data_IF_787659529282
#
_entry.id   IF_787659529282
#
_cell.length_a   1.000
_cell.length_b   1.000
_cell.length_c   1.000
_cell.angle_alpha   90.00
_cell.angle_beta   90.00
_cell.angle_gamma   90.00
#
_symmetry.space_group_name_H-M   'P 1'
#
loop_
_entity.id
_entity.type
_entity.pdbx_description
1 polymer ?
#
# COMPACT_ATOMS: atom_id res chain seq x y z
N UNK A 1 -6.75 3.08 -23.65
CA UNK A 1 -7.70 1.84 -22.66
C UNK A 1 -7.76 0.50 -23.93
N UNK A 2 -7.62 -0.18 -23.10
CA UNK A 2 -8.03 -1.66 -23.66
C UNK A 2 -9.13 -2.01 -23.59
N UNK A 3 -10.24 -1.61 -24.84
CA UNK A 3 -11.38 -2.55 -25.40
C UNK A 3 -11.69 -3.65 -24.42
N UNK A 4 -10.78 -4.51 -24.16
CA UNK A 4 -11.46 -6.42 -24.19
C UNK A 4 -11.05 -6.15 -22.44
N UNK A 5 -10.81 -5.05 -21.74
CA UNK A 5 -10.81 -5.26 -19.81
C UNK A 5 -12.26 -6.31 -19.21
N UNK A 6 -12.17 -7.41 -19.22
CA UNK A 6 -13.72 -8.25 -18.70
C UNK A 6 -14.07 -7.22 -17.65
N UNK A 7 -13.63 -6.54 -16.49
CA UNK A 7 -14.21 -5.88 -15.86
C UNK A 7 -15.04 -4.89 -15.71
N UNK A 8 -14.57 -3.92 -16.70
CA UNK A 8 -14.83 -2.97 -16.82
C UNK A 8 -16.62 -2.85 -16.97
N UNK A 9 -17.24 -3.88 -17.27
CA UNK A 9 -19.15 -3.98 -17.61
C UNK A 9 -19.23 -3.79 -16.20
N UNK A 10 -18.99 -4.12 -15.17
CA UNK A 10 -19.12 -4.52 -13.65
C UNK A 10 -19.06 -2.78 -13.12
N UNK A 11 -18.32 -2.16 -13.81
CA UNK A 11 -18.17 -1.07 -13.46
C UNK A 11 -19.54 0.72 -12.66
N UNK A 12 -20.50 0.18 -13.97
CA UNK A 12 -21.09 1.06 -13.67
C UNK A 12 -22.05 0.76 -12.78
N UNK A 13 -22.62 -0.66 -12.48
CA UNK A 13 -23.42 -1.06 -11.18
C UNK A 13 -22.60 -1.08 -9.82
N UNK A 14 -21.46 -1.10 -9.78
CA UNK A 14 -20.75 -1.29 -8.81
C UNK A 14 -20.76 0.53 -8.21
N UNK A 15 -20.58 1.42 -9.25
CA UNK A 15 -20.24 2.57 -8.90
C UNK A 15 -21.68 3.60 -7.99
N UNK A 16 -22.52 3.27 -8.86
CA UNK A 16 -24.12 2.91 -8.58
C UNK A 16 -24.29 2.98 -7.37
N UNK A 17 -24.23 1.59 -6.86
CA UNK A 17 -24.56 0.96 -6.02
C UNK A 17 -23.70 2.09 -5.12
N UNK A 18 -22.17 2.06 -4.98
CA UNK A 18 -21.09 2.69 -3.62
C UNK A 18 -21.83 4.06 -3.57
N UNK A 19 -22.03 4.79 -4.29
CA UNK A 19 -22.49 5.80 -4.15
C UNK A 19 -24.09 6.36 -3.49
N UNK A 20 -25.17 5.02 -3.52
CA UNK A 20 -26.05 5.42 -2.64
C UNK A 20 -25.57 5.23 -1.45
N UNK A 21 -24.62 4.63 -1.10
CA UNK A 21 -24.46 4.31 0.32
C UNK A 21 -24.20 5.51 1.10
N UNK A 22 -24.90 5.37 2.27
CA UNK A 22 -25.02 6.37 3.45
C UNK A 22 -23.88 6.30 4.76
N UNK A 23 -22.57 6.92 4.52
CA UNK A 23 -21.42 6.47 5.46
C UNK A 23 -22.09 6.80 6.49
N UNK A 24 -23.04 7.38 6.93
CA UNK A 24 -23.17 7.18 8.41
C UNK A 24 -24.08 6.16 9.03
N UNK A 25 -24.56 5.27 8.27
CA UNK A 25 -25.22 3.78 8.40
C UNK A 25 -23.48 2.65 8.36
N UNK A 26 -22.41 2.84 7.91
CA UNK A 26 -21.16 2.19 7.71
C UNK A 26 -20.27 2.51 9.14
N UNK A 27 -20.18 3.93 9.91
CA UNK A 27 -19.38 3.77 10.96
C UNK A 27 -19.50 5.45 11.26
N UNK A 28 -19.47 5.55 12.71
CA UNK A 28 -19.76 7.13 13.59
C UNK A 28 -18.50 7.50 13.52
N UNK A 29 -17.46 6.56 13.04
CA UNK A 29 -15.92 7.30 13.02
C UNK A 29 -15.25 8.19 12.43
N UNK A 30 -14.59 9.55 12.76
CA UNK A 30 -14.22 10.06 11.17
C UNK A 30 -13.89 10.05 10.59
N UNK A 31 -12.54 9.12 10.91
CA UNK A 31 -11.37 8.70 9.53
C UNK A 31 -11.97 7.83 8.92
N UNK A 32 -12.47 6.54 8.92
CA UNK A 32 -13.07 5.65 7.83
C UNK A 32 -13.89 6.65 6.81
N UNK A 33 -15.19 7.34 7.96
CA UNK A 33 -15.95 8.36 6.98
C UNK A 33 -15.37 9.34 5.74
N UNK A 34 -14.48 9.72 6.21
CA UNK A 34 -13.42 11.00 5.73
C UNK A 34 -13.33 10.02 4.18
N UNK A 35 -12.27 9.27 4.53
CA UNK A 35 -11.49 8.54 3.72
C UNK A 35 -13.03 7.94 2.51
N UNK A 36 -13.77 7.11 3.01
CA UNK A 36 -14.63 6.82 2.45
C UNK A 36 -15.41 8.14 1.04
N UNK A 37 -15.37 9.20 1.72
CA UNK A 37 -16.05 10.42 1.23
C UNK A 37 -15.01 11.16 0.17
N UNK A 38 -13.98 10.90 0.15
CA UNK A 38 -12.98 11.14 -0.66
C UNK A 38 -12.55 9.93 -1.72
N UNK A 39 -13.06 8.89 -1.38
CA UNK A 39 -12.81 7.95 -2.46
C UNK A 39 -14.45 7.99 -3.42
N UNK A 40 -15.33 8.46 -2.97
CA UNK A 40 -16.60 8.88 -3.69
C UNK A 40 -16.59 10.01 -4.91
N UNK A 41 -15.75 11.00 -4.30
CA UNK A 41 -15.03 11.85 -5.16
C UNK A 41 -14.37 11.57 -6.89
N UNK A 42 -13.98 10.34 -6.16
CA UNK A 42 -12.93 9.95 -7.32
C UNK A 42 -13.26 8.53 -7.71
N UNK A 43 -14.19 7.78 -7.46
CA UNK A 43 -15.20 7.04 -7.83
C UNK A 43 -14.90 6.15 -9.08
N UNK A 44 -14.54 6.87 -9.70
CA UNK A 44 -15.22 6.25 -10.96
C UNK A 44 -13.89 5.91 -11.73
N UNK A 45 -12.85 6.82 -11.57
CA UNK A 45 -11.33 6.19 -11.71
C UNK A 45 -10.67 5.57 -11.13
N UNK A 46 -11.16 5.23 -9.63
CA UNK A 46 -10.57 4.47 -8.79
C UNK A 46 -10.53 3.42 -9.56
N UNK A 47 -12.36 2.91 -9.78
CA UNK A 47 -12.85 2.11 -9.98
C UNK A 47 -12.14 1.41 -11.49
N UNK A 48 -11.64 2.17 -12.05
CA UNK A 48 -11.23 1.65 -13.55
C UNK A 48 -9.62 1.11 -13.35
N UNK A 49 -9.13 1.64 -12.19
CA UNK A 49 -7.88 1.46 -11.91
C UNK A 49 -7.90 0.02 -11.55
N UNK A 50 -8.54 -0.06 -10.24
CA UNK A 50 -9.24 -1.27 -9.85
C UNK A 50 -9.55 -2.71 -10.48
N UNK A 51 -10.09 -2.22 -12.11
CA UNK A 51 -10.17 -3.25 -13.31
C UNK A 51 -8.94 -3.47 -13.91
N UNK A 52 -8.30 -2.71 -14.05
CA UNK A 52 -6.83 -2.60 -14.65
C UNK A 52 -6.08 -3.99 -13.56
N UNK A 53 -5.93 -3.32 -12.66
CA UNK A 53 -5.11 -4.12 -11.47
C UNK A 53 -5.76 -5.36 -11.52
N UNK A 54 -6.82 -5.80 -11.12
CA UNK A 54 -7.40 -7.19 -11.30
C UNK A 54 -7.47 -7.64 -12.53
N UNK A 55 -7.48 -7.13 -13.81
CA UNK A 55 -7.09 -7.98 -15.35
C UNK A 55 -6.01 -8.11 -15.11
N UNK A 56 -5.20 -7.19 -14.99
CA UNK A 56 -3.71 -7.39 -15.48
C UNK A 56 -3.05 -8.74 -14.63
N UNK A 57 -3.51 -8.41 -12.75
CA UNK A 57 -3.33 -9.45 -12.08
C UNK A 57 -3.25 -10.90 -12.66
N UNK A 58 -4.93 -11.25 -12.75
CA UNK A 58 -5.38 -12.12 -13.22
C UNK A 58 -4.58 -12.76 -14.49
N UNK A 59 -4.17 -12.19 -15.29
CA UNK A 59 -3.62 -12.43 -16.74
C UNK A 59 -2.22 -12.87 -16.44
N UNK A 60 -1.87 -13.01 -15.13
CA UNK A 60 -0.37 -13.50 -14.87
C UNK A 60 -0.68 -15.09 -14.28
N UNK A 61 -1.88 -15.34 -14.17
CA UNK A 61 -2.45 -16.61 -13.73
C UNK A 61 -2.42 -17.67 -14.77
N UNK A 62 -3.01 -19.30 -14.88
CA UNK A 62 -3.40 -19.72 -15.85
C UNK A 62 -5.23 -19.77 -15.71
N UNK A 63 -5.62 -19.18 -14.44
CA UNK A 63 -6.91 -19.23 -13.87
C UNK A 63 -8.11 -18.39 -14.02
N UNK A 64 -9.28 -18.87 -14.02
CA UNK A 64 -10.05 -17.77 -14.62
C UNK A 64 -10.51 -17.00 -13.30
N UNK A 65 -11.65 -16.16 -12.81
CA UNK A 65 -11.27 -15.30 -12.00
C UNK A 65 -12.83 -15.66 -10.92
N UNK A 66 -13.67 -16.95 -11.47
CA UNK A 66 -14.52 -18.00 -11.25
C UNK A 66 -13.55 -19.03 -10.37
N UNK A 67 -12.38 -19.70 -10.19
CA UNK A 67 -11.55 -20.47 -9.86
C UNK A 67 -10.62 -19.38 -8.93
N UNK A 68 -10.43 -18.46 -8.71
CA UNK A 68 -8.99 -17.34 -8.25
C UNK A 68 -9.92 -16.83 -6.57
N UNK A 69 -9.26 -17.58 -5.87
CA UNK A 69 -9.13 -17.15 -4.63
C UNK A 69 -8.23 -16.03 -4.69
N UNK A 70 -8.99 -14.95 -4.01
CA UNK A 70 -8.64 -13.05 -4.08
C UNK A 70 -8.03 -12.59 -2.53
N UNK A 71 -7.08 -12.06 -2.17
CA UNK A 71 -7.19 -11.40 -0.77
C UNK A 71 -6.68 -9.88 -1.64
N UNK A 72 -7.52 -8.92 -0.88
CA UNK A 72 -7.16 -7.79 -1.13
C UNK A 72 -6.31 -7.26 -0.14
N UNK A 73 -5.28 -6.94 -0.12
CA UNK A 73 -4.52 -6.66 1.65
C UNK A 73 -4.47 -5.14 1.43
N UNK A 74 -4.49 -4.77 2.80
CA UNK A 74 -4.36 -3.54 3.21
C UNK A 74 -5.62 -2.42 2.77
N UNK A 75 -6.68 -2.90 2.72
CA UNK A 75 -8.34 -3.12 2.18
C UNK A 75 -8.65 -1.51 2.26
N UNK A 76 -8.56 -0.95 3.13
CA UNK A 76 -9.33 0.12 3.90
C UNK A 76 -10.38 0.32 4.07
N UNK A 77 -11.53 0.41 3.32
CA UNK A 77 -12.94 0.57 3.68
C UNK A 77 -13.09 -0.67 2.66
N UNK A 78 -12.52 -1.61 2.15
CA UNK A 78 -12.75 -2.96 1.16
C UNK A 78 -12.95 -2.46 0.07
N UNK A 79 -13.13 -1.46 -0.85
CA UNK A 79 -13.75 -1.05 -1.98
C UNK A 79 -12.94 -2.26 -2.91
N UNK A 80 -11.89 -2.84 -3.55
CA UNK A 80 -11.10 -3.21 -4.20
C UNK A 80 -11.76 -4.82 -3.67
N UNK A 81 -11.81 -5.30 -2.73
CA UNK A 81 -12.35 -6.86 -2.48
C UNK A 81 -13.74 -6.97 -2.67
N UNK A 82 -14.59 -5.60 -2.26
CA UNK A 82 -16.24 -5.90 -3.00
C UNK A 82 -16.01 -5.75 -4.48
N UNK A 83 -15.58 -4.73 -5.26
CA UNK A 83 -15.45 -5.18 -6.48
C UNK A 83 -15.06 -6.29 -6.98
N UNK A 84 -13.80 -7.38 -6.29
CA UNK A 84 -13.41 -8.33 -6.89
C UNK A 84 -14.70 -9.09 -6.87
N UNK A 85 -15.19 -9.05 -5.71
CA UNK A 85 -16.38 -10.52 -5.51
C UNK A 85 -17.49 -10.28 -6.32
N UNK A 86 -18.00 -8.74 -6.08
CA UNK A 86 -19.16 -8.52 -7.63
C UNK A 86 -18.70 -8.53 -8.74
N UNK A 87 -17.50 -8.97 -8.93
CA UNK A 87 -17.08 -9.02 -10.49
C UNK A 87 -16.88 -10.58 -10.79
N UNK A 88 -17.55 -11.36 -9.76
CA UNK A 88 -17.69 -12.95 -9.93
C UNK A 88 -16.21 -13.36 -9.23
N UNK A 89 -15.42 -13.08 -8.79
CA UNK A 89 -14.41 -13.90 -8.26
C UNK A 89 -14.87 -15.02 -7.39
N UNK A 90 -14.05 -16.33 -6.61
CA UNK A 90 -14.66 -17.39 -6.50
C UNK A 90 -14.61 -17.06 -4.81
N UNK A 91 -14.03 -16.88 -4.48
CA UNK A 91 -13.71 -16.51 -2.85
C UNK A 91 -12.63 -15.05 -2.56
N UNK A 92 -12.84 -14.13 -1.92
CA UNK A 92 -12.80 -12.89 -1.71
C UNK A 92 -12.26 -13.21 -0.43
N UNK A 93 -10.89 -12.30 0.42
CA UNK A 93 -10.94 -11.87 1.71
C UNK A 93 -10.14 -10.85 1.67
N UNK A 94 -10.76 -10.41 2.71
CA UNK A 94 -10.40 -8.65 3.25
C UNK A 94 -9.84 -8.35 3.85
N UNK A 95 -8.17 -8.05 4.16
CA UNK A 95 -7.68 -8.19 5.15
C UNK A 95 -7.09 -6.24 5.49
N UNK A 96 -7.54 -6.36 6.87
CA UNK A 96 -7.45 -5.10 7.05
C UNK A 96 -6.67 -4.65 8.28
N UNK A 97 -5.56 -4.34 9.00
CA UNK A 97 -5.18 -4.28 10.52
C UNK A 97 -5.90 -3.44 11.20
N UNK A 98 -6.68 -2.27 10.38
CA UNK A 98 -7.51 -0.92 11.50
C UNK A 98 -8.83 -1.72 12.01
N UNK A 99 -8.99 -2.01 12.72
CA UNK A 99 -10.12 -2.58 13.31
C UNK A 99 -11.57 -1.68 12.54
N UNK A 100 -11.30 0.21 12.25
CA UNK A 100 -12.04 0.82 12.32
C UNK A 100 -12.27 0.55 10.79
N UNK A 101 -11.51 -0.01 10.01
CA UNK A 101 -11.59 0.27 8.69
C UNK A 101 -12.22 -1.23 8.46
N UNK A 102 -12.07 -2.17 8.76
CA UNK A 102 -11.98 -3.81 9.07
C UNK A 102 -13.81 -3.75 9.43
N UNK A 103 -14.31 -2.90 10.59
CA UNK A 103 -15.27 -2.78 10.64
C UNK A 103 -16.57 -2.75 9.72
N UNK A 104 -15.91 -1.18 9.31
CA UNK A 104 -16.42 -0.38 8.01
C UNK A 104 -16.57 -1.53 6.75
N UNK A 105 -15.34 -2.20 6.44
CA UNK A 105 -15.48 -3.01 5.43
C UNK A 105 -16.68 -4.08 5.44
N UNK A 106 -17.46 -4.59 6.68
CA UNK A 106 -17.93 -5.42 6.81
C UNK A 106 -19.40 -4.66 6.87
N UNK A 107 -19.81 -4.11 7.41
CA UNK A 107 -20.97 -3.28 7.51
C UNK A 107 -21.35 -3.05 5.70
N UNK A 108 -20.23 -2.42 5.42
CA UNK A 108 -20.16 -2.16 3.77
C UNK A 108 -20.86 -3.17 2.71
N UNK A 109 -19.83 -4.52 3.29
CA UNK A 109 -20.36 -5.90 2.68
C UNK A 109 -22.00 -6.14 2.61
N UNK A 110 -21.97 -6.39 4.22
CA UNK A 110 -23.80 -6.51 4.84
C UNK A 110 -24.78 -5.67 3.77
N UNK A 111 -24.35 -4.25 4.06
CA UNK A 111 -25.21 -3.35 3.48
C UNK A 111 -25.87 -3.92 1.79
N UNK A 112 -24.92 -3.87 1.35
CA UNK A 112 -24.72 -4.16 -0.13
C UNK A 112 -25.52 -5.64 -0.78
N UNK A 113 -25.20 -6.53 0.20
CA UNK A 113 -25.66 -8.25 0.20
C UNK A 113 -24.45 -8.58 -0.65
N UNK A 114 -22.95 -8.22 -0.60
CA UNK A 114 -21.98 -8.75 -1.24
C UNK A 114 -21.25 -9.67 -0.05
N UNK A 115 -21.47 -10.90 -0.29
CA UNK A 115 -20.93 -12.38 0.53
C UNK A 115 -19.19 -12.31 0.75
N UNK A 116 -18.50 -11.79 1.07
CA UNK A 116 -17.43 -11.79 1.36
C UNK A 116 -17.01 -12.85 2.33
N UNK A 117 -15.95 -13.62 1.72
CA UNK A 117 -15.78 -15.28 2.22
C UNK A 117 -15.15 -15.03 3.02
N UNK A 118 -14.35 -14.39 3.90
CA UNK A 118 -13.60 -13.62 4.95
C UNK A 118 -12.81 -12.48 5.02
N UNK A 119 -13.16 -12.56 6.39
CA UNK A 119 -12.24 -11.07 6.76
C UNK A 119 -10.90 -10.80 7.35
N UNK A 120 -9.93 -10.78 7.43
CA UNK A 120 -8.61 -10.58 8.67
C UNK A 120 -8.14 -9.83 8.97
N UNK A 121 -7.80 -9.10 10.43
CA UNK A 121 -7.37 -8.13 11.20
C UNK A 121 -5.81 -8.28 10.83
N UNK A 122 -4.77 -9.75 10.73
CA UNK A 122 -3.69 -10.35 10.85
C UNK A 122 -2.81 -9.42 10.21
N UNK A 123 -1.84 -9.10 10.19
CA UNK A 123 -0.47 -8.84 9.37
C UNK A 123 0.15 -10.53 9.16
N UNK A 124 0.29 -10.04 7.78
CA UNK A 124 0.91 -11.51 7.00
C UNK A 124 2.19 -11.39 7.36
N UNK A 125 2.96 -10.46 7.65
CA UNK A 125 4.48 -10.71 8.40
C UNK A 125 4.97 -11.18 9.71
N UNK A 126 3.60 -10.96 10.37
CA UNK A 126 3.66 -11.77 11.80
C UNK A 126 2.80 -12.45 12.06
N UNK A 127 1.86 -12.95 11.23
CA UNK A 127 0.98 -13.90 11.44
C UNK A 127 0.50 -14.82 10.00
N UNK A 128 1.28 -15.44 9.76
CA UNK A 128 0.72 -15.69 8.24
C UNK A 128 0.52 -16.90 7.92
N UNK A 129 0.26 -17.62 9.28
CA UNK A 129 -0.35 -18.76 9.04
C UNK A 129 -1.96 -18.92 8.87
N UNK A 130 -2.58 -17.69 9.00
CA UNK A 130 -3.84 -17.41 9.40
C UNK A 130 -4.02 -16.99 7.95
N UNK A 131 -3.16 -16.84 7.02
CA UNK A 131 -3.68 -16.91 5.28
C UNK A 131 -3.60 -18.24 4.70
N UNK A 132 -3.07 -19.29 5.36
CA UNK A 132 -3.12 -20.44 4.86
C UNK A 132 -4.62 -21.51 4.17
N UNK A 133 -5.28 -21.47 5.32
CA UNK A 133 -6.54 -22.22 5.08
C UNK A 133 -7.25 -21.58 4.15
N UNK A 134 -7.24 -19.75 4.05
CA UNK A 134 -7.68 -19.66 2.19
C UNK A 134 -6.87 -20.03 1.08
N UNK A 135 -6.27 -20.66 0.97
CA UNK A 135 -5.48 -20.84 -0.11
C UNK A 135 -5.18 -20.12 -1.13
N UNK A 136 -4.65 -18.39 -1.10
CA UNK A 136 -4.99 -17.39 -2.04
C UNK A 136 -4.29 -18.22 -3.26
N UNK A 137 -4.64 -17.50 -4.72
CA UNK A 137 -4.42 -17.99 -6.01
C UNK A 137 -3.44 -16.33 -6.26
N UNK A 138 -4.62 -15.30 -5.81
CA UNK A 138 -4.21 -13.96 -6.14
C UNK A 138 -3.82 -12.86 -4.53
N UNK A 139 -3.06 -12.14 -4.56
CA UNK A 139 -2.73 -10.85 -3.82
C UNK A 139 -3.03 -9.64 -4.68
N UNK A 140 -4.00 -8.94 -3.99
CA UNK A 140 -4.10 -7.27 -4.69
C UNK A 140 -4.10 -6.74 -3.70
N UNK A 141 -3.06 -5.33 -3.84
CA UNK A 141 -3.40 -4.16 -2.90
C UNK A 141 -2.88 -2.97 -3.63
N UNK A 142 -4.18 -1.52 -3.12
CA UNK A 142 -3.93 -0.70 -4.59
C UNK A 142 -3.25 0.11 -2.87
N UNK A 143 -2.48 1.35 -3.08
CA UNK A 143 -1.29 2.46 -2.14
C UNK A 143 -1.09 1.69 -1.04
N UNK A 144 -1.10 0.16 -0.91
CA UNK A 144 0.02 -0.54 0.26
C UNK A 144 1.15 -0.48 0.23
N UNK A 145 2.13 -0.97 -1.10
CA UNK A 145 3.50 -1.61 -0.87
C UNK A 145 4.46 -0.78 -0.85
N UNK A 146 4.25 0.51 -0.48
CA UNK A 146 5.32 1.64 -0.43
C UNK A 146 5.07 1.94 1.34
N UNK A 147 4.18 1.11 1.93
CA UNK A 147 3.92 1.16 3.38
C UNK A 147 4.74 -0.09 4.14
N UNK A 148 4.08 -1.57 3.22
CA UNK A 148 5.26 -2.31 3.45
C UNK A 148 6.53 -2.25 4.19
N UNK A 149 6.95 -2.49 5.68
CA UNK A 149 7.84 -2.22 6.19
C UNK A 149 9.40 -2.98 5.96
N UNK A 150 8.91 -4.29 5.46
CA UNK A 150 10.25 -5.29 5.23
C UNK A 150 9.60 -6.06 4.10
N UNK A 151 9.61 -5.84 2.65
CA UNK A 151 9.64 -6.21 1.45
C UNK A 151 10.11 -7.06 1.05
N UNK A 152 11.24 -7.07 1.83
CA UNK A 152 12.08 -9.44 1.61
C UNK A 152 11.16 -10.30 2.16
N UNK A 153 10.98 -9.44 3.36
CA UNK A 153 9.66 -10.63 4.06
C UNK A 153 8.64 -10.99 3.41
N UNK A 154 7.77 -9.74 3.25
CA UNK A 154 6.77 -10.00 2.65
C UNK A 154 6.71 -11.07 1.15
N UNK A 155 7.54 -10.57 0.73
CA UNK A 155 8.08 -11.91 -0.32
C UNK A 155 7.97 -13.30 -0.59
N UNK A 156 8.89 -12.91 0.81
CA UNK A 156 9.39 -14.40 1.40
C UNK A 156 7.86 -15.41 2.06
N UNK A 157 6.91 -14.30 2.83
CA UNK A 157 5.41 -14.56 2.95
C UNK A 157 4.58 -14.99 2.04
N UNK A 158 4.54 -14.02 0.90
CA UNK A 158 3.72 -14.69 -0.32
C UNK A 158 4.20 -15.89 -0.44
N UNK A 159 5.25 -15.88 -0.95
CA UNK A 159 6.11 -17.65 -1.33
C UNK A 159 5.74 -18.72 -0.93
N UNK A 160 5.60 -18.10 0.46
CA UNK A 160 5.48 -19.25 1.57
C UNK A 160 3.72 -19.77 1.80
N UNK A 161 2.83 -18.80 1.14
CA UNK A 161 2.04 -19.11 1.13
C UNK A 161 1.13 -19.82 -0.07
N UNK A 162 1.70 -19.51 -0.89
CA UNK A 162 1.40 -20.10 -2.16
C UNK A 162 2.94 -19.81 -3.30
N UNK A 163 3.73 -21.10 -3.41
CA UNK A 163 4.30 -21.13 -4.36
C UNK A 163 4.48 -20.51 -6.03
N UNK A 164 2.76 -20.30 -6.45
CA UNK A 164 2.27 -20.09 -7.28
C UNK A 164 1.65 -18.76 -7.45
N UNK A 165 1.70 -18.02 -6.10
CA UNK A 165 0.69 -16.55 -5.76
C UNK A 165 0.92 -15.54 -7.20
N UNK A 166 0.48 -15.04 -7.37
CA UNK A 166 0.23 -14.36 -7.99
C UNK A 166 0.26 -12.97 -7.91
N UNK A 167 0.90 -11.59 -7.31
CA UNK A 167 0.59 -10.22 -6.79
C UNK A 167 0.64 -9.34 -7.89
N UNK A 168 -0.21 -8.15 -7.32
CA UNK A 168 -0.85 -6.73 -8.32
C UNK A 168 -0.83 -5.87 -6.96
N UNK A 169 0.15 -4.50 -7.20
CA UNK A 169 0.08 -3.49 -6.59
C UNK A 169 -0.16 -2.15 -7.35
N UNK A 170 -0.39 -1.37 -6.94
CA UNK A 170 -0.65 0.07 -7.39
C UNK A 170 0.40 0.55 -6.32
N UNK A 171 1.24 1.69 -6.65
CA UNK A 171 1.86 2.61 -6.00
C UNK A 171 1.80 4.48 -6.16
N UNK A 172 1.16 4.96 -5.65
CA UNK A 172 1.45 6.48 -5.68
C UNK A 172 2.66 7.30 -5.49
N UNK A 173 3.65 5.96 -4.79
CA UNK A 173 5.19 6.63 -4.66
C UNK A 173 5.94 6.38 -5.42
N UNK A 174 5.82 6.71 -6.66
CA UNK A 174 6.77 6.65 -8.52
C UNK A 174 7.60 7.73 -7.99
N UNK A 175 9.03 7.37 -7.27
CA UNK A 175 10.35 8.07 -7.30
C UNK A 175 11.09 8.94 -8.67
N UNK A 176 10.44 8.02 -10.08
CA UNK A 176 10.75 8.36 -10.74
C UNK A 176 10.58 9.77 -11.29
N UNK A 177 8.89 10.54 -11.15
CA UNK A 177 8.25 11.74 -11.34
C UNK A 177 8.81 12.82 -10.75
N UNK A 178 9.40 13.55 -11.08
CA UNK A 178 9.78 14.55 -11.01
C UNK A 178 8.76 16.03 -10.08
N UNK A 179 8.00 15.71 -10.32
CA UNK A 179 6.86 16.63 -8.98
C UNK A 179 6.41 16.14 -8.09
N UNK A 180 5.83 14.82 -8.00
CA UNK A 180 5.48 14.09 -7.35
C UNK A 180 6.69 13.41 -6.21
N UNK A 181 7.70 12.74 -6.60
CA UNK A 181 8.72 12.38 -5.80
C UNK A 181 9.43 13.64 -5.08
N UNK A 182 9.38 14.71 -5.45
CA UNK A 182 9.45 16.24 -4.35
C UNK A 182 8.59 16.51 -3.00
N UNK A 183 7.26 16.32 -3.85
CA UNK A 183 5.73 16.62 -2.75
C UNK A 183 6.06 15.61 -1.80
N UNK A 184 6.01 13.97 -2.06
CA UNK A 184 6.33 13.16 -1.59
C UNK A 184 7.69 13.08 -0.17
N UNK A 185 8.72 13.59 -0.73
CA UNK A 185 10.03 14.02 -0.28
C UNK A 185 9.58 14.69 1.12
N UNK A 186 8.64 16.01 0.03
CA UNK A 186 8.03 17.33 2.02
C UNK A 186 7.37 16.46 2.78
N UNK A 187 6.66 15.98 2.57
CA UNK A 187 5.93 14.80 3.05
C UNK A 187 6.39 14.03 4.42
N UNK A 188 7.84 13.32 4.21
CA UNK A 188 8.75 12.20 4.67
C UNK A 188 8.88 13.65 5.89
N UNK A 189 10.10 14.80 5.40
CA UNK A 189 10.92 15.54 6.00
C UNK A 189 9.47 16.46 7.29
N UNK A 190 8.48 16.46 7.04
CA UNK A 190 7.28 16.84 7.88
C UNK A 190 6.74 15.63 8.60
N UNK A 191 6.57 14.86 8.61
CA UNK A 191 6.50 13.36 9.36
C UNK A 191 8.11 13.30 10.11
N UNK A 192 8.78 13.74 9.58
CA UNK A 192 10.40 13.29 10.76
C UNK A 192 10.16 14.15 11.36
N UNK A 193 10.03 15.40 11.25
CA UNK A 193 10.60 16.81 12.10
C UNK A 193 9.58 17.14 12.21
N UNK A 194 8.23 17.33 11.82
CA UNK A 194 7.42 18.41 12.38
C UNK A 194 6.10 17.76 12.90
N UNK A 195 6.05 15.93 12.44
CA UNK A 195 4.69 14.91 12.99
C UNK A 195 3.65 15.80 12.27
N UNK A 196 2.43 15.24 12.75
CA UNK A 196 1.26 15.24 12.29
C UNK A 196 0.36 15.58 13.11
N UNK A 197 -0.27 16.47 13.09
CA UNK A 197 -1.73 17.49 14.49
C UNK A 197 -2.97 17.76 14.24
N UNK A 198 -2.75 16.66 12.56
CA UNK A 198 -4.25 17.07 11.80
C UNK A 198 -5.24 16.29 12.62
N UNK A 199 -6.33 16.70 12.57
CA UNK A 199 -7.85 15.33 13.76
C UNK A 199 -7.61 13.76 13.21
N UNK A 200 -6.69 12.83 12.08
CA UNK A 200 -6.94 11.64 11.84
C UNK A 200 -5.08 11.52 11.65
N UNK A 201 -4.79 10.60 12.54
CA UNK A 201 -3.40 10.05 12.68
C UNK A 201 -2.26 10.62 13.42
N UNK A 202 -3.01 11.60 14.06
CA UNK A 202 -1.91 12.73 15.15
C UNK A 202 -0.70 11.83 15.35
N UNK A 203 0.45 12.14 15.42
CA UNK A 203 1.92 11.76 15.82
C UNK A 203 2.73 12.58 15.99
N UNK A 204 3.76 12.72 16.94
CA UNK A 204 4.69 13.15 17.22
C UNK A 204 6.22 13.41 16.12
N UNK A 205 6.59 13.93 15.57
CA UNK A 205 7.94 13.92 14.84
C UNK A 205 9.10 12.14 15.47
N UNK A 206 8.60 11.64 14.08
CA UNK A 206 9.31 10.30 14.45
C UNK A 206 10.80 10.38 14.70
N UNK A 207 11.30 12.00 14.37
CA UNK A 207 12.66 11.97 15.08
C UNK A 207 13.20 11.84 16.45
N UNK A 208 12.05 12.55 17.09
CA UNK A 208 11.42 12.91 18.75
C UNK A 208 11.24 10.87 19.08
N UNK A 209 10.46 10.31 18.81
CA UNK A 209 9.96 8.96 19.01
C UNK A 209 11.24 8.20 18.98
N UNK A 210 11.94 8.25 17.85
CA UNK A 210 13.17 7.42 18.31
C UNK A 210 14.34 7.79 19.37
N UNK A 211 14.19 9.22 19.27
CA UNK A 211 15.40 9.75 20.30
C UNK A 211 14.41 9.10 21.22
N UNK A 212 13.35 9.21 21.87
CA UNK A 212 12.89 8.67 23.22
C UNK A 212 12.97 7.17 24.01
N UNK A 213 13.49 6.53 22.38
CA UNK A 213 13.73 4.76 22.20
C UNK A 213 15.26 4.69 22.50
N UNK A 214 16.16 5.61 22.12
CA UNK A 214 17.59 5.75 22.64
C UNK A 214 17.73 5.90 23.74
N UNK A 215 17.02 7.15 24.09
CA UNK A 215 17.39 7.17 25.32
C UNK A 215 17.12 6.18 26.49
N UNK A 216 16.11 5.32 26.29
CA UNK A 216 15.06 4.44 27.13
C UNK A 216 16.36 3.27 27.04
N UNK A 217 16.92 3.16 25.89
CA UNK A 217 17.78 1.80 25.41
C UNK A 217 19.30 1.89 26.22
N UNK A 218 19.71 3.19 26.40
CA UNK A 218 21.27 3.67 26.08
C UNK A 218 21.11 5.17 27.14
N UNK A 219 20.26 5.08 28.56
CA UNK A 219 19.89 6.13 29.33
C UNK A 219 21.47 7.09 30.06
N UNK A 220 22.97 6.71 29.55
CA UNK A 220 24.17 6.97 30.22
C UNK A 220 24.85 7.77 28.90
N UNK A 221 24.00 7.91 27.59
CA UNK A 221 24.72 8.77 26.34
C UNK A 221 24.73 10.32 26.82
N UNK A 222 25.45 10.99 26.31
CA UNK A 222 25.33 12.17 26.12
C UNK A 222 24.38 12.73 25.28
N UNK A 223 23.56 14.07 24.60
CA UNK A 223 22.73 14.33 23.90
C UNK A 223 23.43 14.52 22.66
N UNK A 224 24.61 14.89 22.07
CA UNK A 224 24.96 14.66 20.98
C UNK A 224 25.03 13.08 20.02
N UNK A 225 25.84 12.26 21.19
CA UNK A 225 25.60 10.88 21.14
C UNK A 225 24.40 10.04 20.30
N UNK A 226 23.15 10.81 21.05
CA UNK A 226 21.79 10.33 21.15
C UNK A 226 21.51 10.66 19.86
N UNK A 227 21.53 12.23 19.42
CA UNK A 227 20.92 12.53 18.21
C UNK A 227 21.42 11.75 16.83
N UNK A 228 22.96 11.70 17.14
CA UNK A 228 23.62 10.91 16.06
C UNK A 228 22.65 9.23 15.88
N UNK A 229 22.70 8.93 16.75
CA UNK A 229 21.92 7.40 17.22
C UNK A 229 20.60 7.67 16.22
N UNK A 230 19.95 8.53 16.75
CA UNK A 230 18.48 9.34 15.96
C UNK A 230 18.44 9.34 14.87
N UNK A 231 19.69 9.59 14.08
CA UNK A 231 19.75 10.13 12.40
C UNK A 231 20.08 8.73 11.98
N UNK A 232 20.85 8.15 12.32
CA UNK A 232 21.60 6.56 12.18
C UNK A 232 20.27 5.42 11.81
N UNK A 233 19.34 5.75 12.72
CA UNK A 233 17.89 4.64 13.22
C UNK A 233 17.01 5.15 12.21
N UNK A 234 16.73 6.23 11.37
CA UNK A 234 16.23 6.94 10.30
C UNK A 234 15.88 5.60 9.95
N UNK A 235 14.44 5.54 9.21
CA UNK A 235 13.54 4.19 8.55
C UNK A 235 13.99 2.58 9.40
N UNK A 236 13.84 2.68 10.78
CA UNK A 236 14.18 1.52 11.64
C UNK A 236 12.99 1.15 12.70
N UNK A 237 12.35 0.21 12.69
CA UNK A 237 11.15 0.41 13.64
C UNK A 237 11.97 -0.11 15.19
N UNK A 238 11.08 0.05 16.21
CA UNK A 238 11.57 -0.45 17.25
C UNK A 238 12.64 -1.27 17.68
N UNK A 239 12.22 -2.25 17.19
CA UNK A 239 12.91 -3.63 17.14
C UNK A 239 14.08 -3.87 16.81
N UNK A 240 14.37 -3.62 15.32
CA UNK A 240 15.41 -3.56 14.66
C UNK A 240 16.29 -2.20 15.57
N UNK A 241 15.57 -0.77 15.87
CA UNK A 241 16.75 -0.20 17.19
C UNK A 241 17.40 -0.99 17.80
N UNK A 242 16.75 -1.82 18.98
CA UNK A 242 16.72 -2.78 19.80
C UNK A 242 17.98 -3.57 19.58
N UNK A 243 17.93 -3.99 17.94
CA UNK A 243 18.85 -4.86 17.61
C UNK A 243 20.20 -4.27 17.17
N UNK A 244 19.68 -3.16 16.66
CA UNK A 244 21.05 -1.96 16.78
C UNK A 244 21.77 -2.09 17.54
N UNK A 245 21.35 -1.75 18.56
CA UNK A 245 21.69 -1.07 20.24
C UNK A 245 22.22 -2.44 20.72
N UNK A 246 21.83 -3.92 20.67
CA UNK A 246 22.05 -4.97 21.25
C UNK A 246 23.95 -5.56 20.44
N UNK A 247 23.44 -5.17 18.99
CA UNK A 247 24.84 -5.31 18.24
C UNK A 247 26.01 -4.17 18.34
N UNK A 248 25.17 -3.04 18.74
CA UNK A 248 26.79 -2.03 19.30
C UNK A 248 27.33 -2.46 20.29
N UNK A 249 26.68 -2.96 21.41
CA UNK A 249 27.11 -3.38 22.92
C UNK A 249 28.51 -4.26 22.33
N UNK A 250 28.14 -5.08 21.39
CA UNK A 250 29.27 -5.84 21.43
C UNK A 250 30.04 -5.60 20.29
N UNK A 251 29.85 -5.23 19.29
CA UNK A 251 30.86 -4.34 18.25
C UNK A 251 31.39 -3.45 18.85
N UNK A 252 30.88 -2.49 19.29
CA UNK A 252 31.03 -1.11 19.26
C UNK A 252 30.73 -0.22 17.88
N UNK A 253 30.28 -1.43 16.77
CA UNK A 253 29.84 -0.67 15.64
C UNK A 253 28.02 0.07 15.68
N UNK A 254 28.41 1.37 15.57
CA UNK A 254 26.94 1.69 15.23
C UNK A 254 26.41 1.44 13.50
N UNK A 255 24.31 1.57 13.55
CA UNK A 255 24.12 1.15 12.17
C UNK A 255 24.65 2.30 11.08
N UNK A 256 24.51 1.47 10.13
CA UNK A 256 24.82 2.31 8.71
C UNK A 256 22.98 3.16 8.30
N UNK A 257 23.39 4.70 8.24
CA UNK A 257 22.12 5.32 7.94
C UNK A 257 21.33 4.89 6.53
N UNK A 258 20.39 4.95 6.33
CA UNK A 258 19.95 4.97 4.91
C UNK A 258 20.11 5.82 4.25
N UNK A 259 20.53 5.81 2.81
CA UNK A 259 20.91 5.94 1.70
C UNK A 259 20.12 7.01 1.48
N UNK A 260 18.87 7.20 1.04
CA UNK A 260 17.63 7.87 0.92
C UNK A 260 17.46 8.77 1.63
N UNK A 261 17.95 10.15 1.36
CA UNK A 261 17.67 11.89 1.92
C UNK A 261 16.20 12.13 2.98
N UNK A 262 15.15 11.05 2.68
CA UNK A 262 14.12 11.56 3.45
C UNK A 262 13.23 10.19 3.52
N UNK A 263 13.08 9.33 2.85
CA UNK A 263 12.96 8.16 3.44
C UNK A 263 12.83 8.14 4.76
N UNK A 264 11.53 7.87 5.41
CA UNK A 264 11.01 7.69 7.55
C UNK A 264 10.13 6.34 7.14
N UNK A 265 10.38 6.10 8.45
CA UNK A 265 8.95 5.21 8.84
C UNK A 265 8.60 5.74 10.04
N UNK A 266 7.61 4.95 10.74
CA UNK A 266 7.05 5.16 12.00
C UNK A 266 7.35 4.48 13.03
N UNK A 267 8.46 4.92 13.61
CA UNK A 267 9.32 3.85 14.46
C UNK A 267 8.56 2.97 15.29
N UNK A 268 7.48 3.08 15.98
CA UNK A 268 6.64 2.06 16.76
C UNK A 268 5.99 0.79 15.99
N UNK A 269 5.76 1.73 14.53
CA UNK A 269 4.25 0.86 13.73
C UNK A 269 5.30 0.09 12.45
N UNK A 270 6.26 0.70 11.85
CA UNK A 270 7.08 0.65 11.01
C UNK A 270 6.50 0.65 9.58
N UNK A 271 5.32 1.83 9.41
CA UNK A 271 4.31 1.99 8.33
C UNK A 271 6.20 3.16 7.69
N UNK A 272 5.89 3.13 6.33
CA UNK A 272 7.05 3.96 5.56
C UNK A 272 5.99 5.27 5.61
N UNK A 273 6.24 6.60 5.53
CA UNK A 273 5.61 7.60 4.85
C UNK A 273 6.08 7.31 3.40
N UNK A 274 4.76 7.19 2.34
CA UNK A 274 5.29 6.90 1.23
C UNK A 274 6.53 6.96 0.57
N UNK A 275 7.22 5.46 0.80
CA UNK A 275 8.20 4.89 0.72
C UNK A 275 8.84 5.44 -0.94
N UNK A 276 9.84 6.03 -1.22
CA UNK A 276 10.10 6.13 -2.68
C UNK A 276 11.57 5.12 -2.69
N UNK A 277 10.97 4.11 -3.51
CA UNK A 277 11.70 3.44 -3.68
C UNK A 277 11.86 2.97 -5.58
N UNK A 278 13.41 2.81 -6.07
CA UNK A 278 13.79 2.89 -7.83
C UNK A 278 13.18 1.52 -8.14
N UNK A 279 12.81 1.46 -9.58
CA UNK A 279 11.90 0.25 -9.73
C UNK A 279 12.62 -0.86 -9.45
N UNK A 280 14.30 -0.43 -9.85
CA UNK A 280 15.23 -1.69 -10.16
C UNK A 280 15.26 -2.37 -8.47
N UNK A 281 15.01 -1.79 -7.35
CA UNK A 281 15.03 -1.89 -5.64
C UNK A 281 13.77 -2.85 -5.64
N UNK A 282 12.36 -2.64 -6.40
CA UNK A 282 11.18 -3.66 -5.95
C UNK A 282 11.44 -5.15 -6.67
N UNK A 283 12.26 -4.45 -8.38
CA UNK A 283 12.70 -6.18 -9.03
C UNK A 283 13.65 -6.61 -8.10
N UNK A 284 14.70 -6.43 -7.88
CA UNK A 284 15.53 -7.01 -7.20
C UNK A 284 14.90 -7.95 -5.91
N UNK A 285 13.96 -7.18 -4.75
CA UNK A 285 13.25 -7.53 -4.05
C UNK A 285 12.79 -9.36 -4.12
N UNK A 286 11.97 -8.72 -5.71
CA UNK A 286 11.11 -9.78 -5.78
C UNK A 286 11.65 -10.80 -6.09
N UNK A 287 13.09 -11.21 -7.40
CA UNK A 287 13.87 -11.66 -7.52
C UNK A 287 14.56 -12.75 -6.43
N UNK A 288 15.26 -11.99 -5.35
CA UNK A 288 15.87 -12.64 -4.14
C UNK A 288 14.60 -13.90 -3.66
N UNK A 289 13.15 -13.83 -3.51
CA UNK A 289 12.53 -14.10 -3.50
C UNK A 289 11.69 -15.28 -4.39
N UNK A 290 12.19 -15.28 -5.68
CA UNK A 290 11.83 -15.92 -6.73
C UNK A 290 10.55 -15.66 -7.48
N UNK A 291 10.11 -14.33 -7.15
CA UNK A 291 9.34 -13.93 -8.07
C UNK A 291 10.04 -12.86 -9.51
N UNK A 292 9.39 -12.54 -10.82
CA UNK A 292 9.80 -11.99 -11.25
C UNK A 292 8.76 -10.63 -11.47
N UNK A 293 9.26 -9.49 -11.15
CA UNK A 293 8.33 -8.55 -11.25
C UNK A 293 8.30 -6.94 -12.62
N UNK A 294 6.88 -7.30 -12.98
CA UNK A 294 6.66 -6.53 -14.12
C UNK A 294 6.41 -4.77 -13.88
N UNK A 295 6.90 -3.97 -14.26
CA UNK A 295 5.94 -2.71 -13.71
C UNK A 295 5.55 -2.17 -14.90
N UNK A 296 3.94 -1.41 -15.25
CA UNK A 296 3.70 -0.93 -15.46
C UNK A 296 3.16 0.83 -15.63
N UNK A 297 3.20 1.69 -16.37
CA UNK A 297 2.86 3.31 -16.24
C UNK A 297 1.31 3.03 -15.62
N UNK A 298 0.72 3.65 -14.37
CA UNK A 298 -0.39 4.10 -14.71
C UNK A 298 -0.83 5.33 -15.40
N UNK A 299 -2.08 5.86 -15.17
CA UNK A 299 -2.42 7.27 -16.34
C UNK A 299 -3.01 7.72 -15.48
N UNK A 300 -3.29 9.48 -15.73
CA UNK A 300 -4.03 10.38 -14.89
C UNK A 300 -5.91 10.57 -15.16
N UNK A 301 -6.66 10.87 -14.15
CA UNK A 301 -8.00 10.76 -14.19
C UNK A 301 -8.50 11.83 -15.70
N UNK A 302 -9.30 11.49 -16.12
CA UNK A 302 -9.75 12.53 -17.24
C UNK A 302 -11.32 12.67 -17.20
N UNK A 303 -11.81 12.46 -15.78
CA UNK A 303 -13.30 12.44 -15.72
C UNK A 303 -13.03 14.08 -14.97
N UNK A 304 -12.48 15.16 -15.26
CA UNK A 304 -12.40 16.26 -14.99
C UNK A 304 -13.11 17.72 -15.62
N UNK A 305 -13.20 18.57 -14.65
CA UNK A 305 -13.89 19.98 -15.95
C UNK A 305 -13.09 20.24 -16.98
N UNK A 306 -13.59 20.55 -17.91
CA UNK A 306 -12.86 20.50 -19.09
C UNK A 306 -11.51 21.26 -19.59
N UNK A 307 -10.51 21.99 -18.73
CA UNK A 307 -9.37 22.12 -18.77
C UNK A 307 -8.34 20.98 -18.45
N UNK A 308 -8.91 20.86 -16.84
CA UNK A 308 -8.32 19.30 -16.22
C UNK A 308 -8.46 17.95 -17.06
N UNK A 309 -9.26 18.14 -17.92
CA UNK A 309 -9.28 16.75 -18.51
C UNK A 309 -8.14 17.02 -19.80
N UNK A 310 -8.60 18.18 -20.31
CA UNK A 310 -7.23 18.40 -21.36
C UNK A 310 -5.66 18.53 -20.66
N UNK A 311 -5.52 18.78 -19.89
CA UNK A 311 -4.30 18.80 -19.15
C UNK A 311 -3.90 16.76 -19.18
N UNK A 312 -5.16 16.18 -18.65
CA UNK A 312 -4.80 14.62 -18.33
C UNK A 312 -4.41 14.23 -19.63
N UNK A 313 -5.14 14.40 -20.65
CA UNK A 313 -5.33 13.67 -22.05
C UNK A 313 -3.61 14.23 -22.50
N UNK A 314 -3.05 15.09 -22.41
CA UNK A 314 -1.35 15.62 -22.75
C UNK A 314 -0.44 15.06 -21.64
N UNK A 315 -0.92 14.99 -20.76
CA UNK A 315 0.12 14.16 -19.63
C UNK A 315 -0.09 12.35 -19.55
N UNK A 316 -1.08 11.83 -20.21
CA UNK A 316 -1.46 10.13 -20.44
C UNK A 316 -0.82 10.26 -21.91
N UNK A 317 -0.95 10.95 -22.83
CA UNK A 317 0.30 10.99 -24.52
C UNK A 317 1.36 11.28 -23.82
N UNK A 318 1.80 11.87 -23.48
CA UNK A 318 3.36 11.74 -22.44
C UNK A 318 3.67 10.53 -21.98
N UNK A 319 2.78 9.84 -21.04
CA UNK A 319 2.96 8.63 -20.51
C UNK A 319 3.25 7.77 -21.60
N UNK A 320 2.68 7.40 -22.73
CA UNK A 320 2.83 7.03 -23.69
C UNK A 320 4.17 6.82 -24.62
N UNK A 321 4.68 8.04 -24.30
CA UNK A 321 6.19 8.26 -24.74
C UNK A 321 7.40 8.27 -24.02
N UNK A 322 7.39 8.91 -22.83
CA UNK A 322 8.17 8.68 -22.02
C UNK A 322 8.31 7.58 -20.83
N UNK A 323 7.30 7.00 -20.69
CA UNK A 323 7.13 5.86 -19.93
C UNK A 323 6.52 6.03 -18.56
N UNK A 324 6.96 5.02 -17.53
CA UNK A 324 6.81 5.23 -16.13
C UNK A 324 6.94 6.55 -15.22
N UNK A 325 8.29 7.38 -16.44
CA UNK A 325 8.58 9.13 -15.64
C UNK A 325 7.47 9.74 -15.28
N UNK A 326 6.72 9.88 -15.96
CA UNK A 326 5.60 10.88 -15.92
C UNK A 326 4.26 10.15 -15.30
N UNK A 327 3.95 8.88 -14.90
CA UNK A 327 3.15 8.82 -14.52
C UNK A 327 3.06 8.79 -13.35
N UNK A 328 1.87 9.10 -12.69
CA UNK A 328 0.97 9.25 -11.66
C UNK A 328 0.96 7.97 -10.38
N UNK A 329 0.98 7.19 -10.82
CA UNK A 329 1.50 5.90 -10.07
C UNK A 329 1.66 4.88 -10.52
N UNK A 330 2.22 3.48 -10.57
CA UNK A 330 2.80 2.84 -10.94
C UNK A 330 1.49 1.24 -10.50
N UNK A 331 1.95 0.32 -11.82
CA UNK A 331 1.51 -1.25 -11.54
C UNK A 331 2.40 -1.59 -11.46
N UNK A 332 2.54 -2.75 -10.39
CA UNK A 332 3.40 -3.66 -9.87
C UNK A 332 2.92 -4.76 -9.62
N UNK A 333 3.53 -5.90 -11.13
CA UNK A 333 3.02 -7.48 -10.89
C UNK A 333 4.09 -8.38 -10.73
N UNK A 334 3.49 -9.22 -9.72
CA UNK A 334 4.68 -10.29 -9.18
C UNK A 334 4.36 -11.61 -9.83
N UNK A 335 5.23 -12.22 -10.23
CA UNK A 335 4.49 -14.19 -10.83
C UNK A 335 6.04 -14.41 -10.10
N UNK A 336 5.59 -15.80 -9.86
CA UNK A 336 6.60 -17.13 -9.43
C UNK A 336 7.43 -17.22 -10.72
N UNK A 337 8.66 -17.70 -10.60
CA UNK A 337 9.83 -17.73 -11.97
C UNK A 337 9.54 -19.31 -12.07
#
# INVERSE_FOLDING_TARGET
>A
MNRTNPFYPYIAGFREMILRTDVRLMTDQPYPTYYFEQLKSTLDYTLHIYADLLHQTINQTTLNKSECHLIDYGAGNGLLGLFAKYAGFKAVMINERDPEFLSFSKRLAAFHHIDIDHFSGHDLLEEANTFLDFKPHVLVANDVIEHIYNLDLFFERCKWLNPNLVSGFTTASNAMHPIKSRKLMSLQRKDEFEGNHGPFEPHRPFFEIRQSIIKALLPSLDQSTVNEWTKRTRGLHRKDIELAVTRWKKTGNMPLTIQHPTNTCHPETGSWTERLLPISVYQSIAEKSGFQCFVQPGYYNVNHPPIQKIIAHILNKTIQITGKRWAPFLFLFYKSK
#
